data_IF_594495371213
#
_entry.id   IF_594495371213
#
_cell.length_a   1.000
_cell.length_b   1.000
_cell.length_c   1.000
_cell.angle_alpha   90.00
_cell.angle_beta   90.00
_cell.angle_gamma   90.00
#
_symmetry.space_group_name_H-M   'P 1'
#
loop_
_entity.id
_entity.type
_entity.pdbx_description
1 polymer ?
#
# COMPACT_ATOMS: atom_id res chain seq x y z
N UNK A 1 12.74 21.44 24.28
CA UNK A 1 13.20 20.12 23.24
C UNK A 1 13.95 20.34 22.47
N UNK A 2 14.92 19.02 22.15
CA UNK A 2 16.02 19.26 21.87
C UNK A 2 15.86 19.40 19.97
N UNK A 3 16.56 19.72 19.41
CA UNK A 3 15.63 19.88 17.91
C UNK A 3 15.82 18.63 17.40
N UNK A 4 16.56 17.36 18.08
CA UNK A 4 16.50 15.65 17.34
C UNK A 4 15.33 15.66 17.65
N UNK A 5 14.72 15.76 19.05
CA UNK A 5 13.54 14.83 19.13
C UNK A 5 12.35 15.58 18.48
N UNK A 6 12.19 16.93 18.27
CA UNK A 6 11.09 17.54 17.60
C UNK A 6 11.63 16.42 16.05
N UNK A 7 12.73 16.42 15.21
CA UNK A 7 12.57 16.01 14.53
C UNK A 7 12.05 14.50 13.99
N UNK A 8 12.29 13.89 15.49
CA UNK A 8 11.90 12.12 15.27
C UNK A 8 10.42 12.55 15.32
N UNK A 9 9.80 13.24 16.33
CA UNK A 9 8.11 13.25 16.65
C UNK A 9 7.89 13.88 15.21
N UNK A 10 8.29 14.55 14.72
CA UNK A 10 8.02 14.70 12.73
C UNK A 10 8.07 13.73 12.18
N UNK A 11 8.88 12.62 11.97
CA UNK A 11 8.97 11.69 11.49
C UNK A 11 8.09 10.41 11.80
N UNK A 12 8.08 9.92 13.58
CA UNK A 12 7.15 9.52 13.51
C UNK A 12 5.74 9.20 13.42
N UNK A 13 5.38 10.67 13.51
CA UNK A 13 3.70 11.44 12.91
C UNK A 13 3.44 11.13 11.79
N UNK A 14 4.80 11.43 10.59
CA UNK A 14 4.57 11.23 9.15
C UNK A 14 4.00 9.64 8.88
N UNK A 15 5.44 8.59 9.71
CA UNK A 15 4.96 7.21 9.48
C UNK A 15 3.21 6.98 9.72
N UNK A 16 3.02 7.66 11.18
CA UNK A 16 1.55 7.06 11.16
C UNK A 16 0.53 7.31 10.23
N UNK A 17 0.74 8.21 9.75
CA UNK A 17 -0.22 9.29 8.73
C UNK A 17 0.02 8.13 7.31
N UNK A 18 0.93 7.86 7.15
CA UNK A 18 1.42 6.99 5.42
C UNK A 18 0.48 5.63 6.03
N UNK A 19 1.15 4.70 7.54
CA UNK A 19 0.57 3.99 8.04
C UNK A 19 -1.25 3.76 7.48
N UNK A 20 -1.47 4.77 8.34
CA UNK A 20 -3.05 4.66 8.37
C UNK A 20 -3.89 5.02 6.73
N UNK A 21 -2.48 5.81 6.03
CA UNK A 21 -3.51 6.42 4.37
C UNK A 21 -3.15 4.79 3.89
N UNK A 22 -2.38 4.11 3.94
CA UNK A 22 -1.92 2.94 3.31
C UNK A 22 -2.97 1.91 3.58
N UNK A 23 -3.53 1.78 5.11
CA UNK A 23 -4.41 0.89 5.48
C UNK A 23 -5.92 1.00 4.71
N UNK A 24 -6.20 2.39 4.56
CA UNK A 24 -7.43 2.82 3.86
C UNK A 24 -7.37 2.21 2.31
N UNK A 25 -5.76 2.52 1.66
CA UNK A 25 -5.93 2.29 0.50
C UNK A 25 -6.04 0.39 0.30
N UNK A 26 -5.42 0.30 1.39
CA UNK A 26 -5.27 -1.55 1.09
C UNK A 26 -7.55 -2.02 0.82
N UNK A 27 -7.90 -1.34 2.27
CA UNK A 27 -8.86 -2.01 2.11
C UNK A 27 -10.21 -1.36 0.89
N UNK A 28 -9.58 -0.36 -0.02
CA UNK A 28 -9.91 -0.33 -1.50
C UNK A 28 -9.65 -1.41 -1.96
N UNK A 29 -8.54 -1.43 -2.29
CA UNK A 29 -8.08 -3.06 -3.16
C UNK A 29 -8.64 -3.91 -2.63
N UNK A 30 -8.92 -4.65 -1.64
CA UNK A 30 -9.47 -5.43 -1.52
C UNK A 30 -11.13 -5.34 -1.82
N UNK A 31 -11.75 -4.07 -1.58
CA UNK A 31 -12.71 -4.05 -2.13
C UNK A 31 -12.81 -4.61 -4.08
N UNK A 32 -11.94 -3.31 -4.11
CA UNK A 32 -12.35 -3.48 -5.95
C UNK A 32 -12.03 -5.20 -6.18
N UNK A 33 -10.60 -5.88 -5.76
CA UNK A 33 -11.16 -7.56 -6.01
C UNK A 33 -12.32 -8.42 -5.49
N UNK A 34 -12.60 -8.21 -4.30
CA UNK A 34 -14.39 -8.37 -4.07
C UNK A 34 -15.05 -7.89 -5.38
N UNK A 35 -15.21 -6.88 -5.86
CA UNK A 35 -16.44 -6.13 -7.29
C UNK A 35 -15.47 -7.08 -8.12
N UNK A 36 -14.50 -7.64 -8.41
CA UNK A 36 -13.77 -8.04 -9.87
C UNK A 36 -14.84 -9.34 -9.62
N UNK A 37 -13.98 -10.22 -8.87
CA UNK A 37 -14.70 -11.50 -8.26
C UNK A 37 -16.08 -11.74 -8.72
N UNK A 38 -17.08 -10.77 -8.20
CA UNK A 38 -18.45 -10.65 -8.41
C UNK A 38 -19.01 -10.41 -9.71
N UNK A 39 -18.15 -9.38 -10.86
CA UNK A 39 -18.02 -9.28 -12.05
C UNK A 39 -17.89 -10.33 -12.78
N UNK A 40 -16.40 -11.14 -12.24
CA UNK A 40 -16.91 -12.47 -13.40
C UNK A 40 -17.58 -13.35 -13.24
N UNK A 41 -18.14 -13.48 -11.69
CA UNK A 41 -19.61 -14.65 -11.94
C UNK A 41 -20.66 -14.23 -12.34
N UNK A 42 -20.96 -12.66 -13.01
CA UNK A 42 -22.43 -12.62 -13.56
C UNK A 42 -22.23 -12.21 -14.38
N UNK A 43 -20.81 -12.07 -15.57
CA UNK A 43 -20.63 -11.80 -16.76
C UNK A 43 -20.13 -12.98 -17.54
N UNK A 44 -20.86 -13.85 -17.23
CA UNK A 44 -20.84 -15.42 -17.72
C UNK A 44 -20.15 -15.17 -19.44
N UNK A 45 -20.58 -13.88 -20.04
CA UNK A 45 -20.25 -13.50 -21.61
C UNK A 45 -18.91 -13.22 -21.85
N UNK A 46 -17.73 -13.07 -20.78
CA UNK A 46 -16.99 -13.09 -20.71
C UNK A 46 -15.79 -14.21 -21.19
N UNK A 47 -14.86 -14.05 -22.14
CA UNK A 47 -14.09 -15.35 -22.24
C UNK A 47 -12.92 -15.09 -21.26
N UNK A 48 -12.41 -16.59 -21.49
CA UNK A 48 -11.10 -16.48 -20.42
C UNK A 48 -9.93 -15.38 -20.53
N UNK A 49 -9.63 -15.59 -21.32
CA UNK A 49 -8.71 -14.19 -21.82
C UNK A 49 -8.72 -12.97 -21.42
N UNK A 50 -10.02 -12.43 -21.52
CA UNK A 50 -10.41 -11.40 -20.61
C UNK A 50 -10.53 -11.53 -19.03
N UNK A 51 -10.98 -12.44 -18.62
CA UNK A 51 -10.48 -12.82 -17.34
C UNK A 51 -9.49 -12.88 -16.76
N UNK A 52 -8.84 -13.58 -17.51
CA UNK A 52 -6.64 -13.73 -17.21
C UNK A 52 -6.55 -12.48 -17.30
N UNK A 53 -6.91 -11.47 -18.72
CA UNK A 53 -6.09 -10.41 -18.32
C UNK A 53 -5.97 -9.00 -17.20
N UNK A 54 -7.83 -9.09 -16.59
CA UNK A 54 -7.86 -8.12 -15.39
C UNK A 54 -7.60 -8.39 -13.89
N UNK A 55 -7.51 -10.24 -14.32
CA UNK A 55 -7.18 -10.85 -12.82
C UNK A 55 -5.20 -10.20 -12.92
N UNK A 56 -4.43 -10.47 -14.04
CA UNK A 56 -3.26 -9.83 -13.71
C UNK A 56 -3.01 -8.65 -14.02
N UNK A 57 -4.37 -7.61 -14.01
CA UNK A 57 -3.84 -5.95 -13.81
C UNK A 57 -4.60 -5.55 -12.16
N UNK A 58 -5.27 -5.90 -11.85
CA UNK A 58 -5.61 -6.44 -10.31
C UNK A 58 -4.37 -7.03 -9.59
N UNK A 59 -3.73 -8.00 -10.01
CA UNK A 59 -2.70 -8.42 -9.56
C UNK A 59 -1.38 -7.40 -9.13
N UNK A 60 -1.01 -7.26 -10.31
CA UNK A 60 0.18 -6.45 -10.49
C UNK A 60 -0.11 -4.73 -9.65
N UNK A 61 -1.01 -4.29 -9.55
CA UNK A 61 -1.75 -3.03 -9.19
C UNK A 61 -1.26 -3.27 -7.42
N UNK A 62 -2.02 -4.49 -6.78
CA UNK A 62 -2.07 -5.21 -5.38
C UNK A 62 -0.54 -5.25 -5.39
N UNK A 63 0.42 -5.85 -6.25
CA UNK A 63 1.56 -5.83 -5.97
C UNK A 63 2.54 -4.88 -5.98
N UNK A 64 2.00 -4.18 -6.60
CA UNK A 64 2.80 -2.54 -7.27
C UNK A 64 2.90 -1.78 -5.26
N UNK A 65 1.30 -1.31 -5.07
CA UNK A 65 1.21 -1.02 -3.74
C UNK A 65 1.66 -1.80 -2.90
N UNK A 66 1.94 -3.24 -2.51
CA UNK A 66 2.84 -3.70 -1.43
C UNK A 66 4.22 -3.64 -1.48
N UNK A 67 5.00 -3.54 -2.79
CA UNK A 67 6.37 -2.73 -2.87
C UNK A 67 6.50 -0.97 -2.50
N UNK A 68 5.49 -0.65 -2.98
CA UNK A 68 5.49 0.76 -2.54
C UNK A 68 5.57 0.69 -0.97
N UNK A 69 4.84 0.01 -0.12
CA UNK A 69 4.86 -0.14 1.18
C UNK A 69 5.93 -0.27 1.37
N UNK A 70 6.30 -1.03 1.33
CA UNK A 70 7.48 -1.51 1.67
C UNK A 70 8.84 -0.57 1.67
N UNK A 71 9.37 -0.40 0.62
CA UNK A 71 9.90 0.69 0.03
C UNK A 71 10.00 2.12 1.26
N UNK A 72 8.79 2.75 1.18
CA UNK A 72 8.19 3.78 2.27
C UNK A 72 8.64 3.46 3.62
N UNK A 73 8.60 2.07 4.59
CA UNK A 73 9.26 1.62 5.46
C UNK A 73 10.53 1.41 6.08
N UNK A 74 11.14 1.20 4.61
CA UNK A 74 12.51 0.93 4.78
C UNK A 74 13.41 2.21 4.67
N UNK A 75 12.79 3.51 3.83
CA UNK A 75 12.77 4.52 3.84
C UNK A 75 13.17 5.34 5.81
N UNK A 76 11.64 4.76 5.80
CA UNK A 76 11.19 5.48 7.33
C UNK A 76 12.31 4.92 8.51
N UNK A 77 12.50 3.15 8.22
CA UNK A 77 13.29 3.19 9.54
C UNK A 77 15.06 3.79 9.06
N UNK A 78 15.24 3.82 7.83
CA UNK A 78 16.56 3.89 7.79
C UNK A 78 16.91 5.65 8.59
N UNK A 79 16.04 6.54 7.76
CA UNK A 79 15.61 8.05 8.60
C UNK A 79 15.85 8.13 10.31
N UNK A 80 14.84 6.97 10.81
CA UNK A 80 14.37 6.87 12.36
C UNK A 80 16.17 6.62 12.50
N UNK A 81 16.83 5.63 12.18
CA UNK A 81 18.31 4.76 12.94
C UNK A 81 19.15 6.18 12.28
N UNK A 82 19.23 6.99 11.49
CA UNK A 82 19.98 8.31 11.33
C UNK A 82 19.93 9.05 12.91
N UNK A 83 18.73 9.52 13.28
CA UNK A 83 18.01 10.35 13.87
C UNK A 83 18.88 9.49 15.31
N UNK A 84 18.80 8.31 15.29
CA UNK A 84 19.07 7.47 16.71
C UNK A 84 20.70 7.31 17.09
N UNK A 85 21.09 7.72 16.28
CA UNK A 85 22.68 7.54 16.00
C UNK A 85 23.32 8.66 16.19
N UNK A 86 22.46 10.08 15.82
CA UNK A 86 23.05 11.24 16.10
C UNK A 86 23.26 12.20 17.40
#
# INVERSE_FOLDING_TARGET
>A
MDNKQIAKQMIQFNKALFDNSFRAMSMVVEQNEKMTETFFTQATWLPEEGKEAIKRWVLAYRTGCNDFKKLMDDNYAKVETFFDKA
#
